data_IF_116653491837
#
_entry.id   IF_116653491837
#
_cell.length_a   1.000
_cell.length_b   1.000
_cell.length_c   1.000
_cell.angle_alpha   90.00
_cell.angle_beta   90.00
_cell.angle_gamma   90.00
#
_symmetry.space_group_name_H-M   'P 1'
#
loop_
_entity.id
_entity.type
_entity.pdbx_description
1 polymer ?
#
# COMPACT_ATOMS: atom_id res chain seq x y z
N UNK A 1 6.11 12.03 -8.02
CA UNK A 1 6.36 10.37 -7.43
C UNK A 1 5.62 9.57 -8.33
N UNK A 2 6.62 8.40 -8.31
CA UNK A 2 6.25 7.02 -8.98
C UNK A 2 5.88 5.63 -7.77
N UNK A 3 4.67 5.27 -7.97
CA UNK A 3 4.40 4.48 -6.54
C UNK A 3 4.60 3.38 -7.94
N UNK A 4 5.40 2.02 -7.44
CA UNK A 4 5.00 0.91 -7.90
C UNK A 4 4.15 -0.18 -6.92
N UNK A 5 3.53 -0.63 -7.56
CA UNK A 5 2.49 -1.88 -6.89
C UNK A 5 2.76 -3.53 -7.67
N UNK A 6 2.77 -4.16 -6.99
CA UNK A 6 3.40 -5.71 -6.84
C UNK A 6 2.60 -6.50 -5.90
N UNK A 7 1.94 -7.70 -5.95
CA UNK A 7 1.89 -8.99 -4.83
C UNK A 7 2.58 -10.02 -4.99
N UNK A 8 2.62 -10.66 -3.62
CA UNK A 8 3.06 -11.92 -3.89
C UNK A 8 1.99 -13.05 -2.92
N UNK A 9 1.74 -13.93 -3.02
CA UNK A 9 0.82 -14.84 -2.89
C UNK A 9 0.26 -15.19 -3.78
N UNK A 10 -1.14 -15.72 -3.94
CA UNK A 10 -2.27 -16.65 -4.77
C UNK A 10 -3.50 -16.01 -4.05
N UNK A 11 -3.38 -15.63 -3.01
CA UNK A 11 -5.07 -14.96 -2.36
C UNK A 11 -6.00 -16.67 -2.34
N UNK A 12 -5.42 -17.59 -1.94
CA UNK A 12 -5.98 -18.85 -2.58
C UNK A 12 -5.84 -20.05 -1.78
N UNK A 13 -6.51 -20.82 -1.05
CA UNK A 13 -6.38 -21.47 0.09
C UNK A 13 -6.22 -20.79 1.55
N UNK A 14 -6.99 -21.77 2.26
CA UNK A 14 -6.97 -21.74 4.30
C UNK A 14 -5.95 -22.68 4.64
N UNK A 15 -4.58 -22.93 4.54
CA UNK A 15 -4.06 -24.00 5.57
C UNK A 15 -3.20 -22.97 5.84
N UNK A 16 -2.73 -23.36 7.31
CA UNK A 16 -1.51 -22.70 7.71
C UNK A 16 -0.93 -22.13 6.80
N UNK A 17 -0.41 -20.58 7.28
CA UNK A 17 0.90 -20.25 6.38
C UNK A 17 0.51 -19.61 5.25
N UNK A 18 -0.74 -19.57 4.52
CA UNK A 18 -1.20 -18.76 3.55
C UNK A 18 -1.37 -17.18 3.67
N UNK A 19 0.02 -16.98 3.73
CA UNK A 19 -0.31 -15.34 3.47
C UNK A 19 0.26 -14.78 2.24
N UNK A 20 -0.89 -13.92 1.84
CA UNK A 20 -0.67 -12.84 0.78
C UNK A 20 -0.07 -11.50 0.80
N UNK A 21 0.42 -11.10 0.04
CA UNK A 21 0.37 -9.44 0.63
C UNK A 21 0.47 -8.42 -0.71
N UNK A 22 0.09 -7.23 -0.81
CA UNK A 22 -0.07 -5.89 -1.70
C UNK A 22 0.84 -5.81 -1.34
N UNK A 23 2.35 -4.71 -1.58
CA UNK A 23 2.96 -3.85 -1.34
C UNK A 23 2.93 -2.66 -2.39
N UNK A 24 3.18 -1.50 -1.73
CA UNK A 24 3.48 -0.14 -2.64
C UNK A 24 4.57 0.51 -2.37
N UNK A 25 5.62 0.67 -3.42
CA UNK A 25 6.64 1.25 -3.40
C UNK A 25 6.52 2.29 -3.89
N UNK A 26 6.45 3.63 -2.78
CA UNK A 26 7.10 5.08 -3.62
C UNK A 26 8.58 5.63 -3.47
N UNK A 27 8.48 5.97 -5.01
CA UNK A 27 9.62 6.52 -5.15
C UNK A 27 9.55 7.89 -5.74
N UNK A 28 10.62 8.78 -4.71
CA UNK A 28 10.28 10.33 -5.69
C UNK A 28 10.94 10.47 -7.12
N UNK A 29 10.31 11.17 -7.69
CA UNK A 29 10.91 11.40 -9.15
C UNK A 29 12.09 11.81 -9.26
N UNK A 30 12.53 12.81 -8.50
CA UNK A 30 13.53 13.75 -8.12
C UNK A 30 15.14 12.49 -8.55
N UNK A 31 14.62 11.23 -7.65
CA UNK A 31 15.89 10.33 -7.21
C UNK A 31 16.04 9.07 -8.43
N UNK A 32 14.84 8.80 -9.22
CA UNK A 32 14.26 8.22 -10.15
C UNK A 32 15.60 7.63 -11.20
N UNK A 33 15.89 8.41 -11.48
CA UNK A 33 17.43 8.43 -13.13
C UNK A 33 18.32 8.17 -12.12
N UNK A 34 18.98 8.57 -10.98
CA UNK A 34 20.24 7.99 -9.83
C UNK A 34 19.61 7.11 -9.77
N UNK A 35 18.76 6.80 -8.72
CA UNK A 35 18.33 5.09 -8.44
C UNK A 35 18.61 4.08 -9.88
N UNK A 36 17.91 4.09 -10.77
CA UNK A 36 18.19 3.44 -11.87
C UNK A 36 19.34 3.31 -12.57
N UNK A 37 20.19 4.29 -12.35
CA UNK A 37 22.15 4.15 -12.41
C UNK A 37 22.24 2.85 -11.94
N UNK A 38 22.40 3.58 -10.35
CA UNK A 38 22.66 2.69 -9.24
C UNK A 38 22.39 1.21 -9.22
N UNK A 39 21.05 1.12 -9.50
CA UNK A 39 20.60 -0.23 -9.98
C UNK A 39 21.01 -1.38 -10.88
N UNK A 40 21.10 -0.47 -12.24
CA UNK A 40 21.54 -1.39 -13.21
C UNK A 40 23.12 -2.23 -12.72
N UNK A 41 23.75 -1.44 -12.17
CA UNK A 41 24.86 -1.70 -11.61
C UNK A 41 25.16 -3.03 -11.03
N UNK A 42 24.27 -2.97 -9.93
CA UNK A 42 23.70 -4.16 -8.48
C UNK A 42 22.85 -5.39 -9.78
N UNK A 43 21.62 -5.09 -10.16
CA UNK A 43 21.15 -5.96 -11.05
C UNK A 43 21.95 -6.86 -12.00
N UNK A 44 23.13 -6.24 -12.34
CA UNK A 44 23.65 -7.32 -13.50
C UNK A 44 24.38 -8.32 -12.71
N UNK A 45 24.22 -8.57 -11.17
CA UNK A 45 24.33 -9.87 -10.48
C UNK A 45 23.23 -10.31 -9.87
N UNK A 46 21.90 -10.11 -10.04
CA UNK A 46 20.99 -10.69 -9.68
C UNK A 46 20.54 -11.44 -10.45
N UNK A 47 19.91 -12.75 -9.73
CA UNK A 47 19.19 -13.38 -10.87
C UNK A 47 17.84 -13.17 -11.16
N UNK A 48 17.75 -13.51 -12.69
CA UNK A 48 16.77 -12.89 -13.30
C UNK A 48 16.19 -14.27 -13.85
N UNK A 49 14.46 -14.09 -14.33
CA UNK A 49 13.78 -15.03 -14.78
C UNK A 49 13.39 -13.97 -16.16
N UNK A 50 13.46 -14.73 -17.62
CA UNK A 50 12.58 -13.99 -18.31
C UNK A 50 13.37 -12.49 -18.50
N UNK A 51 14.79 -12.56 -18.28
CA UNK A 51 15.25 -11.46 -18.71
C UNK A 51 15.02 -9.95 -17.09
N UNK A 52 13.81 -10.51 -16.25
CA UNK A 52 13.96 -9.81 -15.35
C UNK A 52 13.93 -10.23 -14.01
N UNK A 53 14.42 -9.52 -13.04
CA UNK A 53 15.01 -10.18 -11.95
C UNK A 53 13.61 -10.00 -10.97
N UNK A 54 13.91 -11.59 -10.11
CA UNK A 54 12.35 -11.90 -9.52
C UNK A 54 12.75 -12.25 -8.02
N UNK A 55 12.49 -11.17 -7.04
CA UNK A 55 12.25 -11.24 -5.35
C UNK A 55 12.25 -12.65 -5.10
N UNK A 56 11.55 -13.51 -5.55
CA UNK A 56 11.39 -14.95 -5.47
C UNK A 56 12.45 -15.80 -5.65
N UNK A 57 13.72 -15.19 -5.91
CA UNK A 57 15.02 -15.68 -6.48
C UNK A 57 16.29 -15.10 -5.80
N UNK A 58 15.94 -14.17 -5.00
CA UNK A 58 16.59 -13.37 -4.04
C UNK A 58 17.03 -14.53 -2.73
N UNK A 59 18.69 -14.10 -2.66
CA UNK A 59 19.52 -14.67 -1.09
C UNK A 59 19.18 -13.24 0.08
N UNK A 60 19.18 -13.58 1.11
CA UNK A 60 19.03 -12.72 1.91
C UNK A 60 20.00 -11.26 1.83
N UNK A 61 21.42 -11.63 1.44
CA UNK A 61 22.23 -10.40 1.12
C UNK A 61 22.04 -9.35 -0.07
N UNK A 62 21.07 -9.80 -1.24
CA UNK A 62 20.85 -9.54 -2.23
C UNK A 62 19.63 -8.81 -2.13
N UNK A 63 18.62 -9.21 -1.16
CA UNK A 63 17.15 -8.77 -1.10
C UNK A 63 18.03 -7.61 -0.21
N UNK A 64 18.99 -7.64 0.94
CA UNK A 64 19.35 -6.12 1.84
C UNK A 64 19.90 -5.46 0.71
N UNK A 65 21.03 -5.88 0.01
CA UNK A 65 21.59 -5.02 -0.96
C UNK A 65 20.29 -3.75 -1.92
N UNK A 66 19.34 -4.69 -2.31
CA UNK A 66 18.32 -3.95 -2.78
C UNK A 66 17.68 -2.61 -1.79
N UNK A 67 17.24 -3.37 -0.88
CA UNK A 67 17.19 -2.46 0.31
C UNK A 67 17.72 -1.47 1.01
N UNK A 68 18.40 -1.17 1.08
CA UNK A 68 19.81 -0.67 1.02
C UNK A 68 19.94 0.47 0.15
N UNK A 69 19.60 0.38 -1.14
CA UNK A 69 19.90 0.70 -2.05
C UNK A 69 18.52 2.11 -2.12
N UNK A 70 17.37 1.36 -1.98
CA UNK A 70 15.94 2.29 -1.63
C UNK A 70 15.80 3.02 -0.66
N UNK A 71 16.22 2.76 0.60
CA UNK A 71 16.69 3.38 1.93
C UNK A 71 17.54 4.79 1.66
N UNK A 72 18.83 4.75 0.86
CA UNK A 72 19.71 5.48 0.78
C UNK A 72 18.88 6.85 -0.12
N UNK A 73 18.28 6.24 -1.19
CA UNK A 73 17.34 7.21 -2.22
C UNK A 73 15.70 7.59 -1.38
N UNK A 74 15.75 7.18 0.19
CA UNK A 74 14.44 7.96 0.36
C UNK A 74 13.17 7.62 -0.12
N UNK A 75 12.98 6.54 -0.70
CA UNK A 75 11.64 5.44 -1.08
C UNK A 75 11.01 5.13 0.10
N UNK A 76 9.85 5.33 0.14
CA UNK A 76 9.22 4.39 1.03
C UNK A 76 8.28 3.50 0.70
N UNK A 77 7.55 2.58 1.61
CA UNK A 77 6.99 1.41 1.38
C UNK A 77 5.91 1.30 2.13
N UNK A 78 4.65 0.92 1.68
CA UNK A 78 3.64 0.78 2.41
C UNK A 78 3.17 -1.01 2.10
N UNK A 79 2.74 -1.72 2.96
CA UNK A 79 2.32 -3.32 2.62
C UNK A 79 1.16 -3.46 3.64
N UNK A 80 0.40 -4.14 2.91
CA UNK A 80 -0.80 -5.26 3.67
C UNK A 80 -0.88 -6.59 3.20
N UNK A 81 -0.77 -7.06 4.04
CA UNK A 81 -0.67 -8.54 4.25
C UNK A 81 -2.13 -9.21 4.56
N UNK A 82 -2.55 -10.50 4.23
CA UNK A 82 -4.02 -11.38 4.59
C UNK A 82 -3.18 -12.68 4.64
N UNK A 83 -3.37 -12.93 6.20
CA UNK A 83 -3.01 -14.68 6.19
C UNK A 83 -4.48 -15.10 6.33
N UNK A 84 -4.58 -16.27 4.89
CA UNK A 84 -5.47 -17.14 4.88
C UNK A 84 -5.77 -18.28 6.17
N UNK A 85 -4.41 -18.31 6.63
CA UNK A 85 -4.39 -19.53 7.72
C UNK A 85 -5.01 -19.26 8.62
N UNK A 86 -5.49 -18.33 9.15
CA UNK A 86 -5.65 -17.28 10.41
C UNK A 86 -7.84 -17.29 10.07
N UNK A 87 -8.09 -17.79 8.76
CA UNK A 87 -9.82 -17.40 8.58
C UNK A 87 -10.14 -18.91 7.98
N UNK A 88 -11.09 -18.82 7.73
CA UNK A 88 -12.44 -20.11 7.34
C UNK A 88 -12.48 -19.35 5.49
N UNK A 89 -12.55 -20.27 4.94
CA UNK A 89 -12.81 -20.09 3.09
C UNK A 89 -14.64 -19.74 3.43
N UNK A 90 -15.23 -20.18 4.31
CA UNK A 90 -17.30 -19.59 4.94
C UNK A 90 -16.85 -18.24 5.11
N UNK A 91 -15.89 -17.80 6.51
CA UNK A 91 -16.16 -16.46 7.32
C UNK A 91 -15.75 -15.65 5.57
N UNK A 92 -14.61 -15.57 4.69
CA UNK A 92 -14.12 -14.87 3.85
C UNK A 92 -15.28 -14.46 2.63
N UNK A 93 -16.13 -15.55 2.66
CA UNK A 93 -17.38 -15.81 1.75
C UNK A 93 -18.47 -14.98 2.10
N UNK A 94 -18.24 -15.27 3.00
CA UNK A 94 -19.71 -14.23 4.12
C UNK A 94 -19.13 -12.91 4.31
N UNK A 95 -18.41 -12.68 4.09
CA UNK A 95 -17.52 -10.77 3.94
C UNK A 95 -17.70 -10.63 3.13
N UNK A 96 -17.44 -11.36 1.61
CA UNK A 96 -17.96 -10.61 0.63
C UNK A 96 -19.20 -10.42 0.28
N UNK A 97 -19.94 -11.63 0.50
CA UNK A 97 -21.64 -11.15 0.31
C UNK A 97 -22.02 -10.16 0.74
N UNK A 98 -21.71 -10.01 2.85
CA UNK A 98 -21.91 -8.88 3.52
C UNK A 98 -21.34 -7.75 2.43
N UNK A 99 -20.48 -7.04 1.89
CA UNK A 99 -19.94 -6.52 1.81
C UNK A 99 -20.72 -5.78 0.41
N UNK A 100 -20.54 -7.01 -0.61
CA UNK A 100 -21.48 -6.30 -1.73
C UNK A 100 -22.75 -6.16 -1.44
N UNK A 101 -23.65 -6.94 -0.66
CA UNK A 101 -24.88 -6.43 -0.36
C UNK A 101 -25.11 -4.88 0.10
N UNK A 102 -24.64 -4.73 1.08
CA UNK A 102 -23.97 -3.33 1.90
C UNK A 102 -23.76 -2.22 1.25
N UNK A 103 -22.87 -2.51 0.06
CA UNK A 103 -22.63 -1.40 -0.77
C UNK A 103 -23.66 -1.62 -2.41
N UNK A 104 -24.22 -2.20 -2.63
CA UNK A 104 -25.72 -2.43 -3.38
C UNK A 104 -27.16 -1.37 -2.74
N UNK A 105 -26.86 -1.81 -1.29
CA UNK A 105 -27.87 -1.05 -0.16
C UNK A 105 -27.47 0.44 -0.72
N UNK A 106 -26.17 1.02 -0.79
CA UNK A 106 -26.04 2.30 -0.96
C UNK A 106 -26.11 2.81 -2.10
N UNK A 107 -26.25 2.01 -3.21
CA UNK A 107 -26.37 2.56 -4.59
C UNK A 107 -27.81 3.69 -4.85
N UNK A 108 -28.98 3.82 -3.88
CA UNK A 108 -29.61 5.15 -3.63
C UNK A 108 -28.99 6.23 -3.93
N UNK A 109 -28.07 5.84 -3.05
CA UNK A 109 -27.63 7.38 -2.31
C UNK A 109 -26.79 8.03 -3.40
N UNK A 110 -26.42 7.35 -3.84
CA UNK A 110 -25.76 8.45 -5.61
C UNK A 110 -26.43 9.06 -6.09
N UNK A 111 -25.75 10.17 -7.07
CA UNK A 111 -26.55 10.78 -7.68
C UNK A 111 -26.81 9.91 -9.29
N UNK A 112 -28.39 10.18 -9.65
CA UNK A 112 -28.72 9.01 -10.63
C UNK A 112 -28.36 8.90 -11.92
N UNK A 113 -26.89 9.53 -12.35
CA UNK A 113 -26.10 9.32 -13.44
C UNK A 113 -24.93 8.41 -13.02
N UNK A 114 -24.69 8.09 -12.14
CA UNK A 114 -24.20 6.99 -11.32
C UNK A 114 -23.93 6.11 -11.05
N UNK A 115 -25.64 5.65 -10.50
CA UNK A 115 -26.14 4.51 -10.28
C UNK A 115 -25.87 3.59 -10.48
N UNK A 116 -26.24 3.62 -12.00
CA UNK A 116 -25.67 2.26 -12.53
C UNK A 116 -24.65 1.33 -13.09
N UNK A 117 -23.62 2.34 -12.67
CA UNK A 117 -22.25 2.04 -12.71
C UNK A 117 -21.82 1.60 -11.37
N UNK A 118 -21.50 2.21 -10.26
CA UNK A 118 -21.73 2.00 -9.02
C UNK A 118 -22.93 0.59 -8.85
N UNK A 119 -23.80 0.13 -9.51
CA UNK A 119 -24.34 -0.97 -9.04
C UNK A 119 -23.68 -1.69 -9.88
N UNK A 120 -23.84 -2.02 -10.98
CA UNK A 120 -22.68 -3.01 -11.76
C UNK A 120 -21.48 -3.43 -11.22
N UNK A 121 -20.61 -2.39 -10.81
CA UNK A 121 -19.59 -2.44 -9.48
C UNK A 121 -19.95 -3.67 -8.38
N UNK A 122 -20.89 -3.23 -7.98
CA UNK A 122 -20.95 -3.72 -6.32
C UNK A 122 -21.84 -5.53 -7.12
N UNK A 123 -22.30 -5.51 -7.84
CA UNK A 123 -22.63 -6.74 -8.48
C UNK A 123 -21.30 -8.14 -8.66
N UNK A 124 -20.54 -6.82 -9.29
CA UNK A 124 -19.02 -7.86 -9.75
C UNK A 124 -18.73 -8.39 -8.30
N UNK A 125 -18.58 -7.47 -7.20
CA UNK A 125 -18.15 -8.16 -5.99
C UNK A 125 -18.51 -9.41 -5.66
N UNK A 126 -19.88 -9.64 -5.78
CA UNK A 126 -20.69 -10.79 -5.71
C UNK A 126 -20.42 -12.00 -6.80
N UNK A 127 -19.93 -11.71 -7.92
CA UNK A 127 -20.04 -12.93 -8.53
C UNK A 127 -18.20 -12.96 -8.60
N UNK A 128 -17.28 -12.68 -8.34
CA UNK A 128 -15.87 -12.29 -8.37
C UNK A 128 -15.59 -13.67 -8.08
N UNK A 129 -14.46 -14.45 -8.58
CA UNK A 129 -13.52 -15.36 -7.93
C UNK A 129 -13.16 -14.77 -6.17
N UNK A 130 -13.06 -15.79 -5.60
CA UNK A 130 -12.65 -14.98 -4.13
C UNK A 130 -11.46 -14.54 -3.48
N UNK A 131 -10.29 -15.38 -4.48
CA UNK A 131 -8.92 -14.89 -4.76
C UNK A 131 -8.96 -13.37 -5.15
N UNK A 132 -9.61 -13.03 -6.66
CA UNK A 132 -9.71 -11.83 -6.65
C UNK A 132 -10.51 -10.54 -5.52
N UNK A 133 -11.10 -11.01 -5.49
CA UNK A 133 -11.94 -9.84 -4.36
C UNK A 133 -10.85 -9.77 -3.14
N UNK A 134 -10.20 -10.90 -2.58
CA UNK A 134 -9.45 -10.47 -1.26
C UNK A 134 -7.97 -9.97 -2.21
N UNK A 135 -7.73 -9.80 -3.38
CA UNK A 135 -6.41 -9.46 -3.93
C UNK A 135 -6.82 -7.78 -3.92
N UNK A 136 -7.55 -7.49 -4.13
CA UNK A 136 -8.32 -6.17 -4.28
C UNK A 136 -8.86 -5.65 -3.00
N UNK A 137 -9.41 -5.97 -2.31
CA UNK A 137 -9.39 -5.82 -0.63
C UNK A 137 -8.13 -5.22 -0.02
N UNK A 138 -7.19 -6.19 -0.14
CA UNK A 138 -5.48 -5.83 0.17
C UNK A 138 -5.30 -4.82 -0.54
N UNK A 139 -4.99 -4.42 -1.52
CA UNK A 139 -4.83 -3.65 -2.60
C UNK A 139 -5.31 -2.22 -2.04
N UNK A 140 -6.79 -2.06 -2.04
CA UNK A 140 -7.73 -0.91 -1.76
C UNK A 140 -6.72 -0.22 -0.31
N UNK A 141 -6.53 -1.07 0.83
CA UNK A 141 -6.25 -1.05 1.95
C UNK A 141 -4.40 -0.46 1.60
N UNK A 142 -3.74 -0.72 0.85
CA UNK A 142 -2.28 -0.12 0.20
C UNK A 142 -2.59 1.19 -0.19
N UNK A 143 -3.18 1.64 -1.04
CA UNK A 143 -4.02 2.59 -1.75
C UNK A 143 -4.00 3.80 -0.76
N UNK A 144 -5.09 3.52 0.00
CA UNK A 144 -5.33 4.35 1.16
C UNK A 144 -4.31 4.60 1.93
N UNK A 145 -3.18 3.73 2.42
CA UNK A 145 -2.27 4.39 3.56
C UNK A 145 -1.15 5.02 2.40
N UNK A 146 -0.55 4.96 0.88
CA UNK A 146 -0.32 5.35 0.34
C UNK A 146 -0.75 6.77 0.62
N UNK A 147 -2.15 7.11 0.17
CA UNK A 147 -2.48 8.39 -0.05
C UNK A 147 -2.54 9.03 1.05
N UNK A 148 -2.68 8.77 2.77
CA UNK A 148 -2.68 8.88 3.68
C UNK A 148 -1.42 9.42 3.88
N UNK A 149 -0.56 8.35 4.39
CA UNK A 149 1.25 8.29 4.61
C UNK A 149 2.15 9.04 4.04
N UNK A 150 2.42 9.06 2.54
CA UNK A 150 3.33 9.34 1.50
C UNK A 150 2.76 10.85 1.72
N UNK A 151 1.80 11.21 1.63
CA UNK A 151 1.27 12.87 0.95
C UNK A 151 1.84 13.38 2.16
N UNK A 152 1.49 13.67 3.31
CA UNK A 152 1.66 13.92 4.93
C UNK A 152 3.26 13.82 5.20
N UNK A 153 4.04 12.76 4.91
CA UNK A 153 5.25 12.60 5.01
C UNK A 153 5.97 13.64 3.96
N UNK A 154 6.07 13.55 2.52
CA UNK A 154 6.53 14.44 1.05
C UNK A 154 6.53 15.89 1.42
N UNK A 155 4.78 16.09 1.99
CA UNK A 155 4.35 17.48 2.19
C UNK A 155 5.48 18.24 3.35
N UNK A 156 6.15 17.56 4.33
CA UNK A 156 7.24 18.29 4.82
C UNK A 156 8.65 17.84 4.62
N UNK A 157 9.20 17.07 3.66
CA UNK A 157 10.28 16.63 2.80
C UNK A 157 10.74 17.27 1.65
N UNK A 158 9.48 16.85 0.77
CA UNK A 158 9.33 16.99 -0.77
C UNK A 158 8.50 17.58 -1.83
N UNK A 159 7.87 18.86 -1.04
CA UNK A 159 6.26 19.02 -1.00
C UNK A 159 6.37 19.14 -2.59
N UNK A 160 7.37 19.53 -3.69
CA UNK A 160 6.93 18.80 -5.28
C UNK A 160 6.69 17.59 -5.41
N UNK A 161 6.83 16.67 -5.25
CA UNK A 161 6.34 15.41 -5.23
C UNK A 161 5.02 15.26 -5.29
N UNK A 162 4.21 16.41 -4.58
CA UNK A 162 2.78 16.07 -4.05
C UNK A 162 2.00 16.60 -5.48
N UNK A 163 2.61 16.89 -6.32
CA UNK A 163 1.54 17.53 -7.82
C UNK A 163 1.88 16.63 -8.39
N UNK A 164 2.04 15.21 -8.52
CA UNK A 164 1.81 13.52 -9.52
C UNK A 164 2.06 13.34 -8.45
N UNK A 165 1.09 11.78 -9.20
CA UNK A 165 1.11 10.35 -8.35
C UNK A 165 0.91 9.28 -9.72
N UNK A 166 2.25 9.14 -10.30
CA UNK A 166 2.39 8.12 -11.26
C UNK A 166 1.99 7.05 -10.70
N UNK A 167 0.91 5.75 -10.88
CA UNK A 167 0.69 4.92 -10.18
C UNK A 167 0.85 3.57 -11.33
N UNK A 168 2.12 2.41 -10.73
CA UNK A 168 2.74 1.72 -11.95
C UNK A 168 2.22 0.31 -11.17
N UNK A 169 1.34 -0.73 -12.05
CA UNK A 169 0.77 -1.75 -10.96
C UNK A 169 1.45 -2.53 -12.36
N UNK A 170 1.91 -4.34 -11.67
CA UNK A 170 2.32 -5.22 -12.39
C UNK A 170 1.44 -5.58 -13.07
N UNK A 171 1.43 -5.71 -14.28
CA UNK A 171 0.22 -6.54 -15.46
C UNK A 171 1.06 -7.77 -16.01
N UNK A 172 -0.55 -8.73 -16.38
CA UNK A 172 -0.22 -9.94 -16.27
C UNK A 172 -0.28 -10.13 -17.72
N UNK A 173 -0.97 -8.97 -18.83
CA UNK A 173 -0.81 -9.10 -20.15
C UNK A 173 -1.02 -7.43 -20.58
N UNK A 174 0.08 -7.40 -21.58
CA UNK A 174 -0.13 -6.10 -22.11
C UNK A 174 -1.04 -5.76 -23.34
N UNK A 175 -1.55 -6.88 -23.60
CA UNK A 175 -2.79 -6.52 -25.06
C UNK A 175 -3.90 -6.68 -24.63
N UNK A 176 -4.54 -7.16 -23.22
CA UNK A 176 -5.69 -6.72 -22.66
C UNK A 176 -5.46 -6.56 -21.29
N UNK A 177 -5.80 -5.15 -21.64
CA UNK A 177 -6.85 -4.74 -19.95
C UNK A 177 -7.80 -5.95 -19.91
N UNK A 178 -7.61 -6.46 -18.42
CA UNK A 178 -8.72 -7.47 -17.96
C UNK A 178 -10.00 -7.00 -17.29
N UNK A 179 -11.16 -7.46 -17.67
CA UNK A 179 -12.48 -7.29 -16.97
C UNK A 179 -12.21 -6.43 -15.74
N UNK A 180 -11.25 -7.55 -14.82
CA UNK A 180 -10.88 -7.30 -13.75
C UNK A 180 -10.23 -5.82 -13.08
N UNK A 181 -9.45 -5.27 -14.21
CA UNK A 181 -8.49 -4.10 -14.12
C UNK A 181 -9.28 -3.02 -14.25
N UNK A 182 -10.07 -3.42 -15.36
CA UNK A 182 -11.31 -2.26 -15.39
C UNK A 182 -12.06 -1.51 -14.05
N UNK A 183 -12.41 -3.07 -13.89
CA UNK A 183 -13.36 -2.71 -12.43
C UNK A 183 -12.40 -2.33 -11.55
N UNK A 184 -11.06 -2.74 -11.31
CA UNK A 184 -10.17 -2.11 -10.36
C UNK A 184 -10.32 -0.44 -10.42
N UNK A 185 -9.71 0.24 -11.24
CA UNK A 185 -9.52 1.10 -11.78
C UNK A 185 -10.71 2.14 -11.61
N UNK A 186 -11.86 1.95 -11.90
CA UNK A 186 -13.05 2.35 -11.51
C UNK A 186 -13.11 2.33 -10.01
N UNK A 187 -13.61 1.09 -9.27
CA UNK A 187 -13.84 0.93 -8.35
C UNK A 187 -12.89 1.07 -6.78
N UNK A 188 -11.96 1.44 -7.13
CA UNK A 188 -10.49 1.70 -6.30
C UNK A 188 -11.16 2.96 -5.87
N UNK A 189 -11.73 4.19 -6.84
CA UNK A 189 -12.00 5.56 -6.26
C UNK A 189 -13.18 5.28 -5.21
N UNK A 190 -13.93 4.63 -4.97
CA UNK A 190 -15.19 4.42 -3.90
C UNK A 190 -14.34 3.65 -3.00
N UNK A 191 -13.46 2.77 -3.25
CA UNK A 191 -13.48 1.86 -2.15
C UNK A 191 -12.65 2.66 -0.95
N UNK A 192 -11.41 3.62 -1.82
CA UNK A 192 -10.51 4.40 -0.79
C UNK A 192 -11.61 6.07 -0.35
N UNK A 193 -12.35 5.87 -1.03
CA UNK A 193 -13.19 7.18 -0.45
C UNK A 193 -14.12 6.37 1.06
N UNK A 194 -14.33 5.70 0.76
CA UNK A 194 -15.21 4.78 2.02
C UNK A 194 -14.28 4.42 3.02
N UNK A 195 -13.00 3.84 2.58
CA UNK A 195 -11.77 4.36 4.05
C UNK A 195 -11.34 5.10 4.64
N UNK A 196 -11.19 6.56 3.44
CA UNK A 196 -10.86 7.42 4.03
C UNK A 196 -12.04 8.55 5.14
N UNK A 197 -13.32 8.07 4.88
CA UNK A 197 -14.52 8.75 5.34
C UNK A 197 -13.75 8.11 7.20
N UNK A 198 -13.94 6.71 6.90
CA UNK A 198 -13.69 6.05 7.98
C UNK A 198 -12.30 6.39 9.12
N UNK A 199 -11.07 6.57 8.42
CA UNK A 199 -9.51 6.39 8.79
C UNK A 199 -9.18 7.45 7.99
N UNK A 200 -9.99 8.92 8.05
CA UNK A 200 -9.12 10.02 7.57
C UNK A 200 -7.78 10.18 7.63
N UNK A 201 -6.81 10.52 6.46
CA UNK A 201 -5.74 10.74 6.40
C UNK A 201 -5.23 11.83 7.52
N UNK A 202 -3.95 11.64 7.72
CA UNK A 202 -3.55 12.83 8.68
C UNK A 202 -2.92 13.99 8.25
N UNK A 203 -3.81 14.98 8.01
CA UNK A 203 -3.00 16.62 7.87
C UNK A 203 -2.72 17.31 9.35
N UNK A 204 -1.00 17.63 8.90
CA UNK A 204 -0.56 18.47 9.79
C UNK A 204 -0.98 19.63 9.76
N UNK A 205 -0.77 20.42 10.98
CA UNK A 205 -1.27 21.62 11.34
C UNK A 205 -0.79 22.46 10.37
N UNK A 206 -0.81 23.63 10.52
CA UNK A 206 -0.82 24.84 9.48
C UNK A 206 1.01 25.18 10.28
N UNK A 207 1.13 24.84 11.92
CA UNK A 207 2.03 25.26 12.75
C UNK A 207 3.56 24.22 12.05
N UNK A 208 3.01 23.55 11.30
CA UNK A 208 4.09 22.35 11.02
C UNK A 208 4.99 22.78 9.59
N UNK A 209 3.97 23.79 8.86
CA UNK A 209 4.72 24.64 8.01
C UNK A 209 5.03 22.83 6.95
N UNK A 210 3.71 22.10 6.68
CA UNK A 210 3.86 21.36 5.94
C UNK A 210 3.63 21.89 4.29
N UNK A 211 4.44 21.55 3.22
CA UNK A 211 4.02 22.46 1.99
C UNK A 211 2.83 21.42 1.57
N UNK A 212 1.56 21.86 1.51
CA UNK A 212 0.69 21.36 0.45
C UNK A 212 -0.18 21.89 -0.99
N UNK A 213 0.67 22.83 -1.01
CA UNK A 213 0.22 23.76 -2.30
C UNK A 213 0.10 22.98 -3.61
N UNK A 214 0.86 21.61 -3.64
CA UNK A 214 0.92 20.95 -4.71
C UNK A 214 -0.08 20.09 -4.91
N UNK A 215 -0.64 19.65 -3.85
CA UNK A 215 -1.36 18.46 -3.41
C UNK A 215 -2.72 19.47 -3.82
N UNK A 216 -3.24 20.47 -3.61
CA UNK A 216 -4.46 21.31 -3.73
C UNK A 216 -5.09 21.12 -4.98
N UNK A 217 -4.17 20.94 -5.77
CA UNK A 217 -5.11 20.70 -7.48
C UNK A 217 -5.55 19.15 -7.17
N UNK A 218 -5.67 17.96 -6.68
CA UNK A 218 -6.46 17.23 -6.00
C UNK A 218 -7.76 17.17 -4.76
N UNK A 219 -7.69 18.42 -4.82
CA UNK A 219 -9.03 19.03 -3.80
C UNK A 219 -10.43 18.72 -4.11
N UNK A 220 -11.09 18.45 -3.88
CA UNK A 220 -12.58 17.73 -4.13
C UNK A 220 -13.39 19.03 -3.31
N UNK A 221 -14.41 20.03 -3.53
CA UNK A 221 -15.50 20.16 -3.03
C UNK A 221 -16.65 19.54 -3.00
N UNK A 222 -17.74 19.58 -2.13
CA UNK A 222 -19.28 18.75 -2.58
C UNK A 222 -20.12 20.25 -2.21
N UNK A 223 -21.30 19.82 -2.73
CA UNK A 223 -22.35 21.03 -2.79
C UNK A 223 -22.89 21.57 -1.70
N UNK A 224 -22.35 21.35 -0.36
CA UNK A 224 -22.51 21.64 0.94
C UNK A 224 -20.73 22.29 1.77
N UNK A 225 -20.05 22.18 0.74
CA UNK A 225 -18.98 23.01 0.96
C UNK A 225 -17.88 22.09 1.98
N UNK A 226 -18.23 20.78 1.45
CA UNK A 226 -17.10 19.76 2.46
C UNK A 226 -15.87 19.78 1.61
N UNK A 227 -14.67 19.63 2.36
CA UNK A 227 -13.04 19.63 1.47
C UNK A 227 -12.72 18.20 1.43
N UNK A 228 -12.33 17.71 0.66
CA UNK A 228 -12.48 16.39 0.42
C UNK A 228 -10.94 16.53 -0.71
N UNK A 229 -10.43 14.68 -0.49
CA UNK A 229 -9.96 14.53 -2.29
C UNK A 229 -10.38 13.88 -3.05
N UNK A 230 -10.08 14.61 -4.49
CA UNK A 230 -10.52 13.97 -5.54
C UNK A 230 -9.81 12.74 -6.10
N UNK A 231 -10.17 11.40 -5.35
CA UNK A 231 -9.52 10.19 -6.00
C UNK A 231 -9.49 9.89 -7.31
N UNK A 232 -10.28 10.07 -7.89
CA UNK A 232 -10.27 10.13 -9.87
C UNK A 232 -9.26 11.01 -10.23
N UNK A 233 -8.98 12.32 -9.78
CA UNK A 233 -7.69 13.39 -9.78
C UNK A 233 -6.48 12.46 -9.16
N UNK A 234 -6.19 11.90 -8.37
CA UNK A 234 -5.41 11.26 -8.06
C UNK A 234 -5.06 9.82 -8.45
N UNK A 235 -5.68 8.95 -9.03
CA UNK A 235 -5.60 7.66 -9.40
C UNK A 235 -5.50 8.15 -10.70
N UNK A 236 -5.55 8.90 -11.38
CA UNK A 236 -5.77 9.44 -12.92
C UNK A 236 -4.73 9.09 -13.52
N UNK A 237 -3.88 8.73 -13.59
CA UNK A 237 -2.10 8.47 -13.72
C UNK A 237 -1.68 6.93 -13.47
N UNK A 238 -2.76 6.04 -13.71
CA UNK A 238 -2.68 4.91 -13.59
C UNK A 238 -2.53 3.96 -14.77
N UNK A 239 -1.62 3.13 -14.48
CA UNK A 239 -1.39 2.20 -15.52
C UNK A 239 -0.85 0.73 -14.99
N UNK A 240 -0.99 -0.65 -15.91
CA UNK A 240 -0.98 -1.52 -15.97
C UNK A 240 0.10 -1.70 -16.79
N UNK A 241 1.50 -2.09 -16.38
CA UNK A 241 2.65 -2.26 -17.16
C UNK A 241 3.07 -4.01 -16.35
N UNK A 242 3.40 -4.71 -18.23
CA UNK A 242 3.70 -5.99 -18.20
C UNK A 242 5.20 -5.99 -18.62
N UNK A 243 5.69 -4.78 -19.13
CA UNK A 243 7.18 -4.54 -19.49
C UNK A 243 8.35 -4.20 -18.60
N UNK A 244 9.34 -4.80 -18.68
CA UNK A 244 10.67 -5.21 -17.70
C UNK A 244 10.63 -3.59 -17.25
N UNK A 245 10.38 -2.90 -15.89
CA UNK A 245 10.90 -1.92 -15.45
C UNK A 245 11.09 -2.10 -14.09
N UNK A 246 12.72 -1.31 -14.06
CA UNK A 246 13.52 -1.20 -12.90
C UNK A 246 12.43 -1.16 -11.32
N UNK A 247 11.53 -0.08 -11.36
CA UNK A 247 10.41 0.41 -10.43
C UNK A 247 9.64 -0.95 -9.73
N UNK A 248 9.43 -1.90 -10.96
CA UNK A 248 7.91 -2.63 -10.68
C UNK A 248 8.95 -4.02 -9.96
N UNK A 249 10.33 -4.33 -10.70
CA UNK A 249 11.37 -4.93 -9.87
C UNK A 249 11.47 -4.96 -8.59
N UNK A 250 11.56 -3.76 -8.10
CA UNK A 250 12.15 -3.28 -6.65
C UNK A 250 11.01 -3.61 -5.76
N UNK A 251 9.53 -3.47 -6.50
CA UNK A 251 8.34 -3.69 -5.52
C UNK A 251 7.94 -5.10 -5.24
N UNK A 252 8.76 -5.86 -6.40
CA UNK A 252 8.23 -7.44 -6.30
C UNK A 252 9.37 -8.04 -5.43
N UNK A 253 10.78 -7.07 -5.31
CA UNK A 253 11.75 -7.62 -4.60
C UNK A 253 10.84 -7.60 -3.04
N UNK A 254 10.88 -6.07 -2.74
CA UNK A 254 10.50 -6.09 -1.41
C UNK A 254 9.15 -6.56 -0.80
N UNK A 255 7.96 -6.56 -1.84
CA UNK A 255 6.75 -7.44 -1.17
C UNK A 255 7.29 -8.71 -0.92
N UNK A 256 8.05 -9.36 -2.13
CA UNK A 256 8.33 -10.87 -1.98
C UNK A 256 8.82 -11.07 -0.38
N UNK A 257 9.98 -10.25 -0.40
CA UNK A 257 10.86 -9.85 1.10
C UNK A 257 10.28 -10.07 1.82
N UNK A 258 8.96 -9.20 2.49
CA UNK A 258 7.87 -9.56 3.33
C UNK A 258 7.17 -10.52 3.12
N UNK A 259 6.51 -11.24 2.67
CA UNK A 259 6.16 -12.46 2.56
C UNK A 259 7.03 -13.38 2.54
N UNK A 260 8.03 -13.68 2.08
CA UNK A 260 8.44 -14.91 2.41
C UNK A 260 9.42 -14.60 4.19
N UNK A 261 9.75 -13.44 4.34
CA UNK A 261 9.83 -12.91 6.14
C UNK A 261 8.79 -14.14 7.06
N UNK A 262 7.13 -13.41 6.52
CA UNK A 262 6.21 -13.60 7.40
C UNK A 262 5.77 -15.92 6.85
N UNK A 263 6.21 -16.10 6.01
CA UNK A 263 6.06 -17.52 5.96
C UNK A 263 7.37 -18.38 6.13
N UNK A 264 8.41 -17.74 6.83
CA UNK A 264 9.74 -18.03 7.39
C UNK A 264 10.51 -18.69 6.47
N UNK A 265 10.54 -18.08 5.03
CA UNK A 265 11.48 -18.11 3.65
C UNK A 265 12.35 -17.55 3.96
N UNK A 266 12.72 -16.47 4.32
CA UNK A 266 13.27 -15.55 4.21
C UNK A 266 14.07 -15.02 5.41
N UNK A 267 15.50 -15.04 5.97
CA UNK A 267 16.06 -14.91 7.40
C UNK A 267 16.26 -13.41 7.57
N UNK A 268 16.95 -13.52 8.99
CA UNK A 268 16.54 -11.91 9.52
C UNK A 268 17.83 -10.98 8.73
N UNK A 269 18.78 -11.23 8.00
CA UNK A 269 19.37 -10.85 7.04
C UNK A 269 18.99 -10.46 5.94
N UNK A 270 18.37 -10.88 5.60
CA UNK A 270 17.21 -10.49 4.33
C UNK A 270 16.38 -9.42 4.35
N UNK A 271 15.78 -9.57 5.45
CA UNK A 271 14.51 -8.35 6.16
C UNK A 271 14.57 -7.37 6.76
N UNK A 272 15.77 -7.73 8.02
CA UNK A 272 15.91 -6.53 9.01
C UNK A 272 16.13 -5.39 9.03
N UNK A 273 16.89 -4.35 7.58
CA UNK A 273 16.28 -3.47 7.01
C UNK A 273 15.20 -2.86 6.25
N UNK A 274 14.04 -3.77 6.09
CA UNK A 274 13.04 -3.02 5.09
C UNK A 274 12.05 -1.94 6.25
N UNK A 275 12.44 -2.50 7.39
CA UNK A 275 11.27 -1.39 8.17
C UNK A 275 11.86 0.17 8.10
N UNK A 276 13.38 0.29 7.67
CA UNK A 276 13.32 1.79 7.09
C UNK A 276 13.34 2.62 6.10
N UNK A 277 12.09 1.09 5.04
CA UNK A 277 11.22 2.22 4.33
C UNK A 277 10.12 2.32 4.74
N UNK A 278 9.64 1.76 5.79
CA UNK A 278 8.48 1.97 6.27
C UNK A 278 8.33 3.40 6.92
N UNK A 279 7.07 4.11 7.40
CA UNK A 279 6.76 4.88 8.43
C UNK A 279 6.48 4.22 9.71
N UNK A 280 7.29 4.76 10.97
CA UNK A 280 6.88 4.38 12.25
C UNK A 280 5.61 4.63 12.58
N UNK A 281 5.12 3.72 13.19
CA UNK A 281 3.61 3.69 13.74
C UNK A 281 3.74 3.39 15.42
N UNK A 282 3.22 4.13 16.12
CA UNK A 282 3.78 4.16 17.80
C UNK A 282 2.61 3.22 18.16
N UNK A 283 1.27 2.89 17.48
CA UNK A 283 0.04 1.73 17.89
C UNK A 283 -0.03 0.78 17.40
N UNK A 284 0.96 0.25 16.07
CA UNK A 284 1.07 -1.09 15.39
C UNK A 284 2.08 -1.53 14.98
N UNK A 285 2.16 -2.41 14.17
CA UNK A 285 2.98 -2.69 12.97
C UNK A 285 2.72 -1.96 12.13
N UNK A 286 4.13 -1.95 11.36
CA UNK A 286 4.12 -1.60 9.82
C UNK A 286 3.60 -2.24 8.67
N UNK A 287 3.28 -3.29 8.94
CA UNK A 287 2.34 -3.86 8.22
C UNK A 287 1.04 -4.12 8.33
N UNK A 288 0.31 -3.76 7.82
CA UNK A 288 -1.43 -3.84 8.05
C UNK A 288 -1.72 -4.97 7.43
N UNK A 289 -2.72 -5.38 8.85
CA UNK A 289 -3.22 -7.07 8.54
C UNK A 289 -5.02 -6.64 8.32
N UNK A 290 -5.11 -7.49 7.08
CA UNK A 290 -6.87 -7.08 6.69
C UNK A 290 -7.33 -9.67 7.69
N UNK A 291 -8.67 -8.14 8.48
CA UNK A 291 -8.79 -9.43 9.54
C UNK A 291 -10.17 -9.66 9.14
N UNK A 292 -11.13 -10.48 8.69
CA UNK A 292 -12.42 -10.99 8.82
C UNK A 292 -13.53 -10.96 9.89
N UNK A 293 -12.98 -11.37 11.16
CA UNK A 293 -13.74 -11.56 12.54
C UNK A 293 -13.49 -10.32 13.30
N UNK A 294 -14.33 -9.71 14.26
CA UNK A 294 -14.50 -9.45 14.99
C UNK A 294 -13.30 -10.24 16.47
N UNK A 295 -12.88 -9.24 16.94
CA UNK A 295 -12.28 -9.85 18.39
C UNK A 295 -11.20 -10.93 18.56
N UNK A 296 -9.94 -10.46 18.78
CA UNK A 296 -8.80 -11.13 18.89
C UNK A 296 -7.69 -10.68 18.43
N UNK A 297 -6.50 -10.27 19.30
CA UNK A 297 -5.35 -10.60 18.62
C UNK A 297 -4.06 -11.26 17.75
N UNK A 298 -5.08 -11.84 16.63
CA UNK A 298 -4.66 -13.06 16.46
C UNK A 298 -3.33 -12.90 15.64
N UNK A 299 -3.03 -11.96 15.43
CA UNK A 299 -1.74 -11.34 14.75
C UNK A 299 -0.54 -11.85 15.59
N UNK A 300 -0.80 -11.53 16.77
CA UNK A 300 -0.02 -11.32 18.01
C UNK A 300 0.50 -13.24 18.34
N UNK A 301 -0.77 -14.09 17.89
CA UNK A 301 -0.56 -15.41 18.12
C UNK A 301 -0.23 -16.28 17.10
N UNK A 302 -0.06 -15.43 15.60
CA UNK A 302 0.24 -15.98 14.42
C UNK A 302 2.23 -16.33 14.53
N UNK A 303 2.43 -17.67 13.66
CA UNK A 303 3.69 -17.87 13.81
C UNK A 303 4.88 -17.39 12.88
N UNK A 304 4.58 -15.93 12.43
CA UNK A 304 5.32 -14.97 12.02
C UNK A 304 5.22 -13.89 13.22
N UNK A 305 4.72 -13.63 14.38
CA UNK A 305 4.70 -12.40 15.39
C UNK A 305 6.58 -12.38 16.12
N UNK A 306 7.15 -13.09 15.97
CA UNK A 306 8.59 -12.71 15.59
C UNK A 306 9.04 -11.72 15.18
N UNK A 307 9.14 -11.94 13.50
CA UNK A 307 9.28 -11.23 12.85
C UNK A 307 8.72 -10.01 12.63
N UNK A 308 7.24 -9.87 13.08
CA UNK A 308 6.81 -8.70 13.27
C UNK A 308 6.86 -8.02 13.97
N UNK A 309 7.41 -8.12 15.04
CA UNK A 309 7.87 -7.18 16.50
C UNK A 309 9.09 -6.80 16.08
N UNK A 310 9.88 -7.67 15.95
CA UNK A 310 11.30 -7.35 15.54
C UNK A 310 11.64 -6.71 14.38
N UNK A 311 10.77 -6.80 13.24
CA UNK A 311 11.42 -6.20 11.43
C UNK A 311 10.30 -5.64 11.92
N UNK A 312 9.04 -5.13 12.12
CA UNK A 312 8.47 -4.21 11.52
C UNK A 312 7.46 -3.40 12.65
N UNK A 313 8.03 -3.78 13.65
CA UNK A 313 6.98 -2.71 14.83
C UNK A 313 8.13 -1.86 15.14
N UNK A 314 9.46 -1.65 15.11
CA UNK A 314 10.61 -0.55 16.08
C UNK A 314 11.52 0.00 14.56
N UNK A 315 11.51 1.03 15.09
CA UNK A 315 12.78 1.83 14.01
C UNK A 315 12.40 1.78 12.55
N UNK A 316 10.71 1.98 12.52
CA UNK A 316 10.52 2.55 11.36
C UNK A 316 10.90 4.16 10.89
N UNK A 317 10.85 4.87 9.97
CA UNK A 317 11.00 6.03 9.59
C UNK A 317 10.07 6.81 10.52
N UNK A 318 10.71 8.03 10.75
CA UNK A 318 10.08 9.18 11.53
C UNK A 318 8.74 9.64 10.62
N UNK A 319 7.56 10.14 11.02
CA UNK A 319 6.95 10.49 9.88
C UNK A 319 7.27 11.81 10.07
N UNK A 320 7.80 11.97 11.25
CA UNK A 320 7.71 14.09 11.27
C UNK A 320 8.76 14.34 11.14
N UNK A 321 9.34 15.54 10.24
CA UNK A 321 10.90 15.36 10.48
C UNK A 321 11.42 16.21 11.52
N UNK A 322 12.34 16.41 11.97
CA UNK A 322 13.19 16.65 13.20
C UNK A 322 12.46 17.83 13.42
N UNK A 323 12.16 19.08 13.33
CA UNK A 323 11.91 20.48 13.82
C UNK A 323 10.39 20.42 14.03
N UNK A 324 9.68 19.32 13.24
CA UNK A 324 7.97 19.37 13.37
C UNK A 324 7.90 18.53 14.69
N UNK A 325 8.81 17.11 14.83
CA UNK A 325 8.85 16.83 15.97
C UNK A 325 9.42 17.07 17.27
N UNK A 326 10.28 18.15 17.68
CA UNK A 326 10.59 18.97 18.21
C UNK A 326 9.46 19.86 18.58
N UNK A 327 8.63 20.79 17.21
CA UNK A 327 8.21 21.86 17.66
C UNK A 327 6.26 20.95 18.46
N UNK A 328 5.86 18.80 17.98
CA UNK A 328 5.43 18.50 18.62
C UNK A 328 5.26 18.16 20.22
N UNK A 329 6.85 18.37 20.45
CA UNK A 329 6.91 17.50 22.00
C UNK A 329 6.81 19.26 22.99
N UNK A 330 7.11 20.24 22.44
CA UNK A 330 7.01 21.69 22.93
C UNK A 330 5.66 21.79 23.35
N UNK A 331 4.86 21.42 22.24
CA UNK A 331 3.37 22.35 22.05
C UNK A 331 2.75 20.84 23.19
N UNK A 332 2.94 20.23 23.66
CA UNK A 332 2.25 18.81 23.66
C UNK A 332 2.66 18.50 25.60
N UNK A 333 3.48 19.41 26.16
CA UNK A 333 4.22 18.76 27.41
C UNK A 333 5.09 17.35 27.25
N UNK A 334 5.61 16.90 26.34
CA UNK A 334 6.21 15.66 26.24
C UNK A 334 5.32 14.62 25.64
N UNK A 335 4.13 14.54 25.57
CA UNK A 335 3.48 13.37 24.46
C UNK A 335 4.02 13.60 23.18
N UNK A 336 4.11 12.74 21.95
CA UNK A 336 3.40 13.01 20.82
C UNK A 336 2.03 12.39 20.40
N UNK A 337 0.99 13.15 20.47
CA UNK A 337 0.02 12.80 20.04
C UNK A 337 0.11 12.47 18.04
N UNK A 338 0.31 11.25 17.36
CA UNK A 338 0.37 11.29 16.62
C UNK A 338 -1.38 10.56 16.68
N UNK A 339 -2.55 11.27 15.61
CA UNK A 339 -3.49 10.80 15.90
C UNK A 339 -4.22 10.04 14.94
N UNK A 340 -4.73 8.50 15.56
CA UNK A 340 -5.33 7.45 15.43
C UNK A 340 -6.19 7.72 13.92
#
# INVERSE_FOLDING_TARGET
>A
MRIFIDESGSFSGFPAGSVSVVGALIIPDVVMDNLSKKYAKIRANLPKDNGEVKGRLLNEKQVDKVVMLLVRNEALFEITALDLGLHSENAAREYQKKLGEQMLAKVPNFRAGVQAEVKGASEYILKSPLNLFLQALTTFDVLHHVIGRATTFFAQRKPYELGSFSWIVDGKEPAKVTRWEEWWAHYAQGAVATMSQRRPPLMLPEAFHAGYSRYEKFSSGDERGEKGTSLKLLLSDLQFCSDTQYGLEFADIVTNAVRRSLTGNLQKEGWQNIHRLMIHDNDGPYISFVLYQEGGDVIHAAPYTKVVNEGFSKNGRPMLTKRNLELALSTQGGLPLMPV
#
